data_IF_538184470710
#
_entry.id   IF_538184470710
#
_cell.length_a   1.000
_cell.length_b   1.000
_cell.length_c   1.000
_cell.angle_alpha   90.00
_cell.angle_beta   90.00
_cell.angle_gamma   90.00
#
_symmetry.space_group_name_H-M   'P 1'
#
loop_
_entity.id
_entity.type
_entity.pdbx_description
1 polymer ?
#
# COMPACT_ATOMS: atom_id res chain seq x y z
N UNK A 1 2.38 -23.07 21.07
CA UNK A 1 1.03 -21.75 20.85
C UNK A 1 1.14 -20.87 22.19
N UNK A 2 2.37 -20.62 22.52
CA UNK A 2 2.38 -19.48 23.76
C UNK A 2 3.63 -18.58 23.66
N UNK A 3 3.95 -17.39 23.66
CA UNK A 3 4.99 -16.21 24.37
C UNK A 3 5.78 -15.90 23.47
N UNK A 4 5.76 -15.36 22.26
CA UNK A 4 6.70 -14.43 21.99
C UNK A 4 6.11 -12.98 21.28
N UNK A 5 5.13 -12.06 22.03
CA UNK A 5 4.83 -10.88 21.77
C UNK A 5 5.70 -9.93 22.82
N UNK A 6 6.85 -9.08 21.80
CA UNK A 6 7.24 -7.95 22.48
C UNK A 6 6.13 -6.68 21.96
N UNK A 7 6.54 -6.23 23.65
CA UNK A 7 5.69 -4.74 24.10
C UNK A 7 5.35 -4.02 22.67
N UNK A 8 6.22 -4.03 21.80
CA UNK A 8 5.23 -3.26 20.39
C UNK A 8 4.60 -4.16 19.47
N UNK A 9 4.39 -5.37 19.20
CA UNK A 9 2.93 -6.17 18.58
C UNK A 9 1.47 -6.40 19.71
N UNK A 10 2.22 -5.76 21.20
CA UNK A 10 0.63 -5.67 21.71
C UNK A 10 0.38 -4.22 21.42
N UNK A 11 1.65 -2.96 21.35
CA UNK A 11 1.11 -1.64 21.58
C UNK A 11 0.47 -1.37 19.96
N UNK A 12 1.44 -2.32 18.89
CA UNK A 12 0.28 -2.54 17.44
C UNK A 12 -1.08 -2.66 17.17
N UNK A 13 -1.09 -3.97 18.03
CA UNK A 13 -2.48 -4.71 17.50
C UNK A 13 -3.66 -4.14 18.95
N UNK A 14 -3.31 -2.82 20.26
CA UNK A 14 -4.52 -2.37 20.54
C UNK A 14 -4.21 -1.13 19.51
N UNK A 15 -3.15 -0.44 18.92
CA UNK A 15 -3.61 1.08 17.91
C UNK A 15 -4.54 0.23 16.77
N UNK A 16 -4.18 -1.27 16.43
CA UNK A 16 -5.35 -1.45 15.37
C UNK A 16 -6.79 -1.36 15.85
N UNK A 17 -6.68 -2.32 16.81
CA UNK A 17 -7.88 -2.68 17.61
C UNK A 17 -8.91 -1.53 17.97
N UNK A 18 -8.03 -0.19 18.44
CA UNK A 18 -8.62 1.04 18.57
C UNK A 18 -9.25 2.11 17.51
N UNK A 19 -8.53 1.52 16.39
CA UNK A 19 -8.94 2.13 15.14
C UNK A 19 -10.24 1.43 14.43
N UNK A 20 -10.83 0.54 15.38
CA UNK A 20 -12.26 -0.39 15.03
C UNK A 20 -13.02 0.78 15.31
N UNK A 21 -13.92 0.29 14.03
CA UNK A 21 -15.44 1.26 14.16
C UNK A 21 -16.19 0.59 15.40
N UNK A 22 -16.09 -0.64 15.88
CA UNK A 22 -16.87 -1.40 17.17
C UNK A 22 -16.47 -0.67 18.50
N UNK A 23 -14.97 -0.38 18.21
CA UNK A 23 -14.25 -0.14 19.90
C UNK A 23 -14.82 1.33 20.41
N UNK A 24 -14.89 2.14 19.20
CA UNK A 24 -15.25 3.78 18.68
C UNK A 24 -16.77 3.85 19.84
N UNK A 25 -17.58 3.12 18.96
CA UNK A 25 -18.97 2.81 19.21
C UNK A 25 -19.29 2.59 20.58
N UNK A 26 -18.46 1.67 21.04
CA UNK A 26 -18.69 1.41 22.16
C UNK A 26 -17.97 2.14 23.50
N UNK A 27 -17.33 2.81 23.24
CA UNK A 27 -16.32 4.02 23.91
C UNK A 27 -17.08 5.40 24.00
N UNK A 28 -18.57 5.38 23.35
CA UNK A 28 -19.18 6.18 23.20
C UNK A 28 -20.33 5.89 24.22
N UNK A 29 -20.81 4.61 24.45
CA UNK A 29 -22.15 4.02 24.64
C UNK A 29 -21.33 3.67 26.50
N UNK A 30 -20.09 3.64 26.73
CA UNK A 30 -19.52 3.43 27.79
C UNK A 30 -19.34 4.93 28.32
N UNK A 31 -19.07 6.00 27.86
CA UNK A 31 -19.39 7.36 28.11
C UNK A 31 -20.30 8.04 28.53
N UNK A 32 -21.52 7.19 28.04
CA UNK A 32 -22.85 7.52 28.47
C UNK A 32 -22.94 6.82 30.13
N UNK A 33 -22.63 5.38 30.05
CA UNK A 33 -22.98 4.67 31.25
C UNK A 33 -22.08 5.36 32.66
N UNK A 34 -20.55 5.91 32.41
CA UNK A 34 -19.54 6.42 33.13
C UNK A 34 -20.32 8.09 33.65
N UNK A 35 -21.08 8.91 32.46
CA UNK A 35 -21.71 9.53 33.36
C UNK A 35 -22.82 9.63 33.80
N UNK A 36 -23.76 8.49 34.14
CA UNK A 36 -24.68 8.26 34.29
C UNK A 36 -23.94 8.08 36.43
N UNK A 37 -22.89 7.05 36.20
CA UNK A 37 -21.95 6.17 37.41
C UNK A 37 -21.55 8.11 38.00
N UNK A 38 -20.85 8.49 37.28
CA UNK A 38 -20.32 10.20 38.29
C UNK A 38 -21.73 10.53 38.60
N UNK A 39 -22.28 11.43 37.89
CA UNK A 39 -23.64 11.41 38.41
C UNK A 39 -23.81 11.02 39.47
N UNK A 40 -23.84 9.93 40.00
CA UNK A 40 -23.97 9.10 41.61
C UNK A 40 -22.79 9.76 42.51
N UNK A 41 -21.76 9.69 41.98
CA UNK A 41 -20.50 10.08 43.29
C UNK A 41 -20.14 11.59 43.20
N UNK A 42 -20.62 12.49 42.18
CA UNK A 42 -20.59 13.99 42.33
C UNK A 42 -21.48 14.46 42.71
N UNK A 43 -22.61 13.79 43.47
CA UNK A 43 -24.24 14.24 43.82
C UNK A 43 -23.99 15.36 44.98
N UNK A 44 -22.75 14.93 45.96
CA UNK A 44 -22.37 15.87 47.46
C UNK A 44 -22.18 17.43 47.20
N UNK A 45 -21.32 16.95 45.59
CA UNK A 45 -20.70 18.45 45.12
C UNK A 45 -21.78 19.42 43.80
N UNK A 46 -22.59 19.20 43.95
CA UNK A 46 -23.51 19.52 42.73
C UNK A 46 -24.72 20.51 43.43
N UNK A 47 -24.60 21.98 43.56
CA UNK A 47 -25.79 22.30 44.08
C UNK A 47 -26.77 22.44 43.53
N UNK A 48 -28.20 21.94 44.35
CA UNK A 48 -29.24 21.65 44.33
C UNK A 48 -30.16 22.58 43.42
N UNK A 49 -29.46 24.26 43.54
CA UNK A 49 -30.50 24.95 42.80
C UNK A 49 -29.46 24.85 41.11
N UNK A 50 -29.01 24.38 40.68
CA UNK A 50 -28.43 24.06 39.42
C UNK A 50 -28.95 22.86 38.66
N UNK A 51 -28.94 21.88 39.49
CA UNK A 51 -29.63 20.73 38.73
C UNK A 51 -31.14 20.95 38.80
N UNK A 52 -31.66 21.97 39.67
CA UNK A 52 -32.94 22.48 39.66
C UNK A 52 -32.84 23.13 37.93
N UNK A 53 -32.54 24.23 38.01
CA UNK A 53 -32.32 25.27 36.34
C UNK A 53 -32.09 24.09 35.25
N UNK A 54 -31.43 23.13 35.21
CA UNK A 54 -31.18 22.35 34.13
C UNK A 54 -32.39 21.48 33.89
N UNK A 55 -33.36 21.64 33.56
CA UNK A 55 -34.33 20.88 33.22
C UNK A 55 -34.03 19.51 32.25
N UNK A 56 -35.05 18.22 32.90
CA UNK A 56 -34.60 17.50 32.48
C UNK A 56 -35.14 17.30 30.93
N UNK A 57 -36.50 17.97 30.66
CA UNK A 57 -36.64 18.48 29.32
C UNK A 57 -35.73 19.00 28.59
N UNK A 58 -34.98 19.73 28.93
CA UNK A 58 -34.50 20.22 27.96
C UNK A 58 -33.28 19.55 27.19
N UNK A 59 -32.64 18.59 28.19
CA UNK A 59 -31.65 17.53 27.55
C UNK A 59 -32.35 16.70 27.03
N UNK A 60 -33.49 15.82 27.85
CA UNK A 60 -34.41 14.95 26.71
C UNK A 60 -34.41 15.41 25.40
N UNK A 61 -35.09 16.85 24.76
CA UNK A 61 -35.39 17.16 23.28
C UNK A 61 -34.02 16.96 22.96
N UNK A 62 -32.94 17.41 23.47
CA UNK A 62 -31.68 17.61 22.87
C UNK A 62 -31.01 15.83 22.77
N UNK A 63 -31.08 14.79 23.23
CA UNK A 63 -30.84 13.55 23.29
C UNK A 63 -31.51 12.58 22.48
N UNK A 64 -33.03 13.50 22.31
CA UNK A 64 -34.06 12.87 20.91
C UNK A 64 -33.45 13.51 19.41
N UNK A 65 -33.22 14.88 19.69
CA UNK A 65 -33.08 15.59 18.34
C UNK A 65 -31.73 14.53 17.81
N UNK A 66 -30.63 14.39 18.99
CA UNK A 66 -29.51 13.76 18.10
C UNK A 66 -29.85 12.34 18.51
N UNK A 67 -30.42 11.38 18.74
CA UNK A 67 -30.65 10.34 18.75
C UNK A 67 -31.48 10.02 16.99
N UNK A 68 -32.59 10.71 17.06
CA UNK A 68 -33.16 10.84 15.70
C UNK A 68 -32.01 11.44 14.29
N UNK A 69 -31.51 11.92 14.65
CA UNK A 69 -30.39 12.73 13.61
C UNK A 69 -29.48 12.16 13.15
N UNK A 70 -29.20 11.51 13.89
CA UNK A 70 -27.17 10.97 13.90
C UNK A 70 -27.36 9.91 13.12
N UNK A 71 -28.72 9.03 13.37
CA UNK A 71 -29.28 7.62 12.45
C UNK A 71 -29.31 8.10 10.67
N UNK A 72 -29.90 9.49 10.92
CA UNK A 72 -30.17 9.91 9.13
C UNK A 72 -28.93 10.02 8.56
N UNK A 73 -28.03 10.44 9.54
CA UNK A 73 -26.43 11.14 8.75
C UNK A 73 -25.94 10.55 8.59
N UNK A 74 -25.46 9.46 9.73
CA UNK A 74 -25.28 7.68 9.38
C UNK A 74 -25.14 6.90 8.37
N UNK A 75 -26.80 6.72 7.51
CA UNK A 75 -27.29 6.14 6.89
C UNK A 75 -26.83 6.75 5.47
N UNK A 76 -26.86 8.10 5.55
CA UNK A 76 -26.43 9.24 4.15
C UNK A 76 -25.21 9.30 3.92
N UNK A 77 -24.30 9.21 5.11
CA UNK A 77 -22.83 9.16 5.08
C UNK A 77 -22.38 7.88 4.65
N UNK A 78 -23.04 6.60 4.78
CA UNK A 78 -22.39 5.69 4.49
C UNK A 78 -22.84 5.22 3.07
N UNK A 79 -24.19 6.10 2.81
CA UNK A 79 -24.60 5.67 1.19
C UNK A 79 -23.91 6.51 0.01
N UNK A 80 -23.20 7.69 0.42
CA UNK A 80 -22.16 8.42 -0.19
C UNK A 80 -20.56 7.68 -0.21
N UNK A 81 -20.09 6.92 1.02
CA UNK A 81 -19.38 6.45 0.72
C UNK A 81 -19.35 5.01 0.01
N UNK A 82 -20.59 4.50 0.22
CA UNK A 82 -20.92 3.49 -1.24
C UNK A 82 -20.84 3.61 -2.12
N UNK A 83 -21.35 4.88 -2.62
CA UNK A 83 -21.48 5.36 -4.35
C UNK A 83 -20.34 5.73 -4.57
N UNK A 84 -19.57 6.23 -3.75
CA UNK A 84 -18.16 7.14 -3.44
C UNK A 84 -17.40 5.51 -3.94
N UNK A 85 -17.36 4.71 -3.29
CA UNK A 85 -16.60 3.35 -3.48
C UNK A 85 -16.58 2.55 -4.94
N UNK A 86 -17.97 2.54 -5.32
CA UNK A 86 -19.06 2.22 -6.62
C UNK A 86 -17.96 2.83 -7.84
N UNK A 87 -18.48 4.82 -7.61
CA UNK A 87 -17.33 5.42 -8.76
C UNK A 87 -16.29 5.42 -8.65
N UNK A 88 -15.50 5.17 -7.81
CA UNK A 88 -13.73 4.93 -7.70
C UNK A 88 -13.25 3.25 -8.24
N UNK A 89 -14.50 2.15 -8.27
CA UNK A 89 -14.64 1.09 -8.61
C UNK A 89 -14.99 1.06 -10.41
N UNK A 90 -15.00 1.98 -10.32
CA UNK A 90 -15.88 2.12 -11.92
C UNK A 90 -15.02 3.26 -12.73
N UNK A 91 -14.24 4.33 -12.17
CA UNK A 91 -13.44 5.15 -12.53
C UNK A 91 -11.66 4.53 -12.35
N UNK A 92 -11.68 4.05 -11.55
CA UNK A 92 -10.63 3.43 -11.01
C UNK A 92 -10.25 1.90 -10.74
N UNK A 93 -9.22 1.15 -10.53
CA UNK A 93 -9.31 -0.38 -10.45
C UNK A 93 -9.56 -0.88 -9.14
N UNK A 94 -10.20 -2.07 -8.83
CA UNK A 94 -10.49 -2.48 -7.45
C UNK A 94 -9.60 -2.28 -6.43
N UNK A 95 -8.49 -2.74 -7.28
CA UNK A 95 -7.25 -2.32 -6.01
C UNK A 95 -6.91 -0.81 -5.95
N UNK A 96 -6.55 -0.07 -6.72
CA UNK A 96 -6.91 0.96 -6.25
C UNK A 96 -8.10 1.77 -4.63
N UNK A 97 -9.21 1.21 -4.93
CA UNK A 97 -9.93 1.13 -3.76
C UNK A 97 -9.84 0.38 -2.67
N UNK A 98 -8.81 -0.46 -2.57
CA UNK A 98 -8.36 -0.78 -1.22
C UNK A 98 -7.74 0.26 -0.81
N UNK A 99 -7.01 1.15 -1.37
CA UNK A 99 -6.41 2.45 -0.65
C UNK A 99 -7.60 3.51 -0.09
N UNK A 100 -8.63 3.71 -0.38
CA UNK A 100 -9.59 4.25 -0.12
C UNK A 100 -10.32 4.13 0.85
N UNK A 101 -10.34 2.39 0.43
CA UNK A 101 -11.43 1.86 1.76
C UNK A 101 -10.49 1.97 3.43
N UNK A 102 -9.83 1.95 3.53
CA UNK A 102 -8.67 2.09 4.76
C UNK A 102 -8.42 3.48 5.22
N UNK A 103 -9.34 4.13 4.15
CA UNK A 103 -9.27 5.79 5.15
C UNK A 103 -9.99 5.60 6.63
N UNK A 104 -9.03 6.33 7.80
CA UNK A 104 -9.48 6.39 8.84
C UNK A 104 -10.01 7.32 9.07
N UNK A 105 -10.12 8.17 8.19
CA UNK A 105 -10.92 9.94 8.69
C UNK A 105 -12.33 9.16 8.31
N UNK A 106 -12.97 8.83 7.66
CA UNK A 106 -14.34 8.55 6.63
C UNK A 106 -14.61 7.34 7.84
N UNK A 107 -13.74 6.67 8.41
CA UNK A 107 -14.36 5.58 9.34
C UNK A 107 -14.44 6.13 10.71
N UNK A 108 -13.64 7.29 11.26
CA UNK A 108 -13.14 7.85 12.16
C UNK A 108 -15.20 9.07 12.46
N UNK A 109 -15.18 9.64 11.64
CA UNK A 109 -16.32 10.31 11.20
C UNK A 109 -17.85 9.33 11.44
N UNK A 110 -17.97 8.26 10.43
CA UNK A 110 -18.77 7.48 10.19
C UNK A 110 -19.11 6.54 12.86
N UNK A 111 -17.87 6.31 12.88
CA UNK A 111 -17.79 5.42 14.06
C UNK A 111 -18.16 6.77 15.05
N UNK A 112 -18.36 8.03 14.97
CA UNK A 112 -19.04 9.33 15.68
C UNK A 112 -20.07 9.36 16.14
N UNK A 113 -20.68 9.76 14.21
CA UNK A 113 -22.25 9.54 14.61
C UNK A 113 -22.72 8.51 15.20
N UNK A 114 -22.42 7.33 15.07
CA UNK A 114 -23.13 6.07 15.47
C UNK A 114 -22.61 5.80 16.98
N UNK A 115 -22.05 6.56 17.37
CA UNK A 115 -21.57 6.74 18.89
C UNK A 115 -22.48 8.05 19.54
N UNK A 116 -22.30 8.84 18.82
CA UNK A 116 -23.33 9.95 19.30
C UNK A 116 -25.01 9.64 19.41
N UNK A 117 -25.15 8.65 18.61
CA UNK A 117 -26.73 7.90 18.35
C UNK A 117 -26.41 7.27 19.49
N UNK A 118 -25.52 6.43 19.96
CA UNK A 118 -25.90 5.29 20.74
C UNK A 118 -25.84 5.28 22.08
N UNK A 119 -24.99 7.12 22.58
CA UNK A 119 -24.92 7.67 23.79
C UNK A 119 -25.86 8.60 24.07
N UNK A 120 -26.88 9.24 22.91
CA UNK A 120 -28.26 9.39 23.10
C UNK A 120 -29.11 8.62 23.36
N UNK A 121 -29.30 7.32 23.26
CA UNK A 121 -30.45 6.37 23.10
C UNK A 121 -30.18 5.55 24.69
N UNK A 122 -28.85 5.39 25.04
CA UNK A 122 -28.26 5.14 26.48
C UNK A 122 -28.81 6.33 27.50
N UNK A 123 -28.22 7.18 27.12
CA UNK A 123 -28.71 8.79 28.15
C UNK A 123 -30.68 8.81 28.57
N UNK A 124 -30.87 8.65 26.92
CA UNK A 124 -32.38 8.70 27.47
C UNK A 124 -33.01 7.76 27.76
N UNK A 125 -32.74 6.74 27.63
CA UNK A 125 -33.15 5.33 28.46
C UNK A 125 -32.89 5.71 30.03
N UNK A 126 -31.25 6.16 30.90
CA UNK A 126 -31.20 6.51 32.12
C UNK A 126 -31.93 7.63 32.69
N UNK A 127 -31.88 8.81 31.34
CA UNK A 127 -33.22 9.97 31.68
C UNK A 127 -34.40 9.63 32.12
N UNK A 128 -34.95 8.42 31.81
CA UNK A 128 -36.49 8.06 31.57
C UNK A 128 -37.07 7.06 32.70
N UNK A 129 -35.53 6.51 32.75
CA UNK A 129 -35.80 5.26 34.41
C UNK A 129 -35.66 6.09 35.24
N UNK A 130 -35.27 7.21 35.75
CA UNK A 130 -34.56 8.10 36.68
C UNK A 130 -33.16 8.00 37.35
N UNK A 131 -32.69 7.21 36.60
CA UNK A 131 -31.36 6.74 37.41
C UNK A 131 -30.21 7.47 37.18
N UNK A 132 -30.34 8.68 36.27
CA UNK A 132 -29.83 10.04 36.57
C UNK A 132 -30.83 11.16 37.85
N UNK A 133 -30.16 11.05 39.23
CA UNK A 133 -30.23 11.82 40.17
C UNK A 133 -30.13 13.00 39.26
N UNK A 134 -29.89 14.17 40.40
CA UNK A 134 -30.28 15.77 40.47
C UNK A 134 -28.88 16.36 39.80
N UNK A 135 -27.94 15.71 40.88
CA UNK A 135 -26.55 15.78 39.98
C UNK A 135 -26.03 15.14 38.97
N UNK A 136 -26.87 13.86 38.33
CA UNK A 136 -26.40 13.59 37.04
C UNK A 136 -27.11 13.73 36.03
N UNK A 137 -27.96 14.50 36.17
CA UNK A 137 -28.73 15.50 34.98
C UNK A 137 -27.23 16.40 34.33
N UNK A 138 -26.66 17.50 35.75
CA UNK A 138 -26.18 18.79 35.13
C UNK A 138 -24.60 17.71 34.30
N UNK A 139 -24.27 16.92 35.03
CA UNK A 139 -23.16 16.07 34.38
C UNK A 139 -23.39 15.57 32.79
N UNK A 140 -24.71 15.06 32.74
CA UNK A 140 -25.05 14.74 31.23
C UNK A 140 -25.29 15.81 30.37
N UNK A 141 -25.63 17.20 30.79
CA UNK A 141 -25.98 18.36 30.30
C UNK A 141 -24.62 18.42 29.32
N UNK A 142 -23.50 18.64 30.45
CA UNK A 142 -22.03 19.15 30.17
C UNK A 142 -21.31 18.19 29.16
N UNK A 143 -21.74 16.72 29.27
CA UNK A 143 -21.43 15.39 28.78
C UNK A 143 -21.69 15.99 26.97
N UNK A 144 -23.29 15.98 27.41
CA UNK A 144 -23.97 16.17 25.98
C UNK A 144 -23.43 17.48 25.12
N UNK A 145 -23.45 18.45 25.72
CA UNK A 145 -22.58 19.84 24.91
C UNK A 145 -21.26 19.57 24.04
N UNK A 146 -20.78 18.42 24.74
CA UNK A 146 -19.56 17.91 24.39
C UNK A 146 -19.07 17.18 23.20
N UNK A 147 -20.54 16.18 23.46
CA UNK A 147 -20.91 15.29 22.25
C UNK A 147 -21.38 16.05 21.18
N UNK A 148 -22.11 17.33 21.59
CA UNK A 148 -22.40 18.46 19.93
C UNK A 148 -21.33 18.75 19.74
N UNK A 149 -20.06 19.49 20.44
CA UNK A 149 -19.28 20.30 19.97
C UNK A 149 -18.39 19.40 18.87
N UNK A 150 -18.44 18.07 19.16
CA UNK A 150 -17.48 16.85 18.58
C UNK A 150 -18.42 16.66 17.75
N UNK A 151 -19.53 16.34 17.32
CA UNK A 151 -20.42 15.98 16.34
C UNK A 151 -20.38 17.00 15.34
N UNK A 152 -20.12 18.36 15.88
CA UNK A 152 -20.18 19.30 14.76
C UNK A 152 -18.85 19.81 14.24
N UNK A 153 -17.68 19.14 14.72
CA UNK A 153 -16.26 19.01 13.93
C UNK A 153 -16.21 17.55 13.78
N UNK A 154 -17.45 16.52 13.57
CA UNK A 154 -16.91 15.50 13.32
C UNK A 154 -17.75 15.54 11.60
N UNK A 155 -18.80 16.72 11.62
CA UNK A 155 -19.70 16.69 10.34
C UNK A 155 -18.65 17.87 9.46
N UNK A 156 -18.03 18.97 9.90
CA UNK A 156 -17.07 19.68 9.15
C UNK A 156 -16.00 18.83 8.37
N UNK A 157 -15.58 17.65 9.57
CA UNK A 157 -14.68 16.85 8.51
C UNK A 157 -14.93 16.01 8.03
N UNK A 158 -16.20 15.65 7.66
CA UNK A 158 -16.75 14.97 7.20
C UNK A 158 -17.33 15.97 5.94
N UNK A 159 -17.55 17.17 5.84
CA UNK A 159 -18.10 17.91 4.59
C UNK A 159 -16.57 17.88 3.38
N UNK A 160 -15.68 18.27 4.15
CA UNK A 160 -13.83 18.52 3.59
C UNK A 160 -13.92 17.25 2.80
N UNK A 161 -13.91 16.12 3.60
CA UNK A 161 -13.47 14.92 3.42
C UNK A 161 -14.44 14.54 1.94
N UNK A 162 -16.32 14.52 2.14
CA UNK A 162 -16.44 14.69 0.90
C UNK A 162 -15.82 15.28 -0.54
N UNK A 163 -15.50 16.43 -0.26
CA UNK A 163 -15.07 17.35 -1.29
C UNK A 163 -13.74 16.69 -1.78
N UNK A 164 -13.27 15.67 -1.21
CA UNK A 164 -11.63 15.02 -1.67
C UNK A 164 -12.13 13.56 -2.75
N UNK A 165 -13.48 12.81 -1.80
CA UNK A 165 -13.43 11.58 -2.21
C UNK A 165 -13.95 11.71 -3.61
N UNK A 166 -14.31 12.48 -4.46
CA UNK A 166 -14.99 12.80 -5.93
C UNK A 166 -13.65 13.03 -6.66
N UNK A 167 -13.06 13.19 -6.53
CA UNK A 167 -11.44 13.70 -7.77
C UNK A 167 -10.98 12.36 -7.92
N UNK A 168 -10.86 11.92 -9.18
CA UNK A 168 -10.20 10.64 -9.63
C UNK A 168 -8.54 10.99 -9.26
N UNK A 169 -8.30 12.20 -9.42
CA UNK A 169 -6.97 12.79 -8.57
C UNK A 169 -6.27 12.05 -7.61
N UNK A 170 -7.34 11.94 -6.77
CA UNK A 170 -6.88 11.66 -5.55
C UNK A 170 -6.29 10.00 -5.64
N UNK A 171 -6.92 9.59 -6.10
CA UNK A 171 -6.92 8.06 -6.12
C UNK A 171 -5.12 7.73 -6.84
N UNK A 172 -5.12 8.12 -8.34
CA UNK A 172 -3.48 8.34 -8.60
C UNK A 172 -2.47 8.97 -7.89
N UNK A 173 -2.49 10.14 -7.71
CA UNK A 173 -1.94 10.72 -6.00
C UNK A 173 -1.42 9.23 -5.29
N UNK A 174 -2.35 8.99 -4.45
CA UNK A 174 -2.28 7.96 -3.07
C UNK A 174 -1.61 6.94 -4.10
N UNK A 175 -1.46 6.04 -5.05
CA UNK A 175 -1.05 5.04 -5.85
C UNK A 175 -0.15 5.35 -6.03
N UNK A 176 0.37 6.59 -6.48
CA UNK A 176 2.10 7.08 -6.51
C UNK A 176 2.56 7.24 -5.12
N UNK A 177 2.14 7.80 -4.26
CA UNK A 177 2.73 7.93 -3.09
C UNK A 177 3.37 6.34 -2.53
N UNK A 178 2.15 5.51 -2.51
CA UNK A 178 2.77 4.23 -2.01
C UNK A 178 3.46 3.53 -2.00
N UNK A 179 3.03 3.84 -3.87
CA UNK A 179 4.36 3.17 -4.49
C UNK A 179 5.78 3.78 -4.43
N UNK A 180 5.67 5.04 -4.60
CA UNK A 180 7.34 5.46 -4.11
C UNK A 180 7.98 5.50 -2.81
N UNK A 181 7.09 5.63 -2.45
CA UNK A 181 7.45 4.97 -0.50
C UNK A 181 8.13 3.35 -0.37
N UNK A 182 7.21 2.66 -1.45
CA UNK A 182 7.88 1.12 -1.09
C UNK A 182 9.10 1.18 -2.09
N UNK A 183 9.50 1.68 -3.38
CA UNK A 183 10.22 1.96 -3.94
C UNK A 183 11.50 2.16 -3.00
N UNK A 184 11.77 3.17 -2.68
CA UNK A 184 12.22 4.05 -2.17
C UNK A 184 13.34 2.89 -1.03
N UNK A 185 12.29 2.41 -0.02
CA UNK A 185 12.04 1.63 1.09
C UNK A 185 13.10 0.23 0.09
N UNK A 186 12.96 -0.31 -0.49
CA UNK A 186 13.35 -1.48 -1.54
C UNK A 186 14.70 -1.06 -2.13
N UNK A 187 14.63 0.73 -2.44
CA UNK A 187 16.21 1.04 -3.77
C UNK A 187 17.19 1.15 -2.11
N UNK A 188 17.18 1.29 -1.17
CA UNK A 188 17.59 1.27 0.45
C UNK A 188 18.32 0.55 0.39
N UNK A 189 17.31 -0.99 0.21
CA UNK A 189 17.51 -2.08 0.53
C UNK A 189 17.24 -3.24 -0.25
N UNK A 190 18.44 -2.81 -1.55
CA UNK A 190 17.60 -4.24 -2.77
C UNK A 190 17.04 -5.40 -2.57
N UNK A 191 18.17 -5.95 -1.56
CA UNK A 191 17.86 -7.49 -0.88
C UNK A 191 17.51 -7.52 0.44
N UNK A 192 17.18 -6.33 0.56
CA UNK A 192 16.59 -6.72 2.19
C UNK A 192 17.44 -7.24 3.36
N UNK A 193 18.45 -6.53 3.39
CA UNK A 193 19.55 -6.60 4.10
C UNK A 193 20.50 -7.82 3.96
N UNK A 194 19.95 -9.13 3.22
CA UNK A 194 20.78 -9.87 2.67
C UNK A 194 21.79 -9.90 1.46
N UNK A 195 22.44 -10.91 1.33
CA UNK A 195 23.21 -10.99 0.30
C UNK A 195 22.65 -10.74 -0.72
N UNK A 196 23.02 -10.73 -1.98
CA UNK A 196 22.37 -10.87 -3.39
C UNK A 196 22.48 -12.69 -3.70
N UNK A 197 21.24 -12.43 -4.64
CA UNK A 197 20.89 -14.03 -5.19
C UNK A 197 21.32 -13.85 -6.19
N UNK A 198 22.85 -14.72 -6.31
CA UNK A 198 22.99 -14.21 -8.26
C UNK A 198 22.65 -15.73 -8.85
N UNK A 199 21.94 -15.84 -9.90
CA UNK A 199 20.96 -17.38 -9.92
C UNK A 199 20.91 -18.35 -9.47
N UNK A 200 20.23 -19.40 -10.10
CA UNK A 200 19.63 -20.79 -9.19
C UNK A 200 20.48 -20.77 -8.03
N UNK A 201 19.93 -21.19 -6.99
CA UNK A 201 20.45 -21.96 -5.76
C UNK A 201 20.69 -23.03 -5.85
N UNK A 202 21.84 -23.25 -5.21
CA UNK A 202 22.66 -24.01 -4.79
C UNK A 202 22.07 -25.80 -4.99
N UNK A 203 22.65 -26.81 -6.08
CA UNK A 203 21.94 -28.04 -6.78
C UNK A 203 21.66 -28.98 -5.46
N UNK A 204 22.98 -28.96 -4.09
CA UNK A 204 22.61 -29.53 -3.13
C UNK A 204 21.36 -28.69 -1.65
N UNK A 205 21.01 -27.75 -2.40
CA UNK A 205 19.65 -27.08 -1.24
C UNK A 205 18.56 -27.70 -1.10
N UNK A 206 18.25 -27.84 -0.01
CA UNK A 206 16.66 -28.46 0.23
C UNK A 206 15.54 -27.18 -0.30
N UNK A 207 14.67 -27.19 -0.90
CA UNK A 207 13.17 -27.00 -1.28
C UNK A 207 12.56 -27.16 0.13
N UNK A 208 11.95 -25.75 0.34
CA UNK A 208 10.80 -25.41 1.14
C UNK A 208 9.80 -25.04 0.12
N UNK A 209 8.84 -26.03 0.32
CA UNK A 209 7.57 -25.59 -0.84
C UNK A 209 6.60 -24.51 -0.18
N UNK A 210 5.52 -24.13 -0.66
CA UNK A 210 4.90 -23.28 -0.32
C UNK A 210 3.53 -24.20 0.07
N UNK A 211 2.84 -23.79 1.15
CA UNK A 211 1.92 -24.80 1.54
C UNK A 211 0.70 -24.54 1.14
N UNK A 212 0.43 -23.39 0.38
CA UNK A 212 -0.69 -23.09 0.38
C UNK A 212 -0.58 -22.11 -1.55
N UNK A 213 -1.71 -21.73 -2.63
CA UNK A 213 -2.03 -20.87 -3.18
C UNK A 213 -1.57 -19.66 -2.70
N UNK A 214 -0.79 -18.40 -3.14
CA UNK A 214 -0.74 -17.24 -2.51
C UNK A 214 -0.18 -16.14 -3.18
N UNK A 215 -0.26 -15.06 -2.78
CA UNK A 215 1.03 -14.10 -2.79
C UNK A 215 2.12 -13.70 -1.24
N UNK A 216 3.69 -13.68 -1.86
CA UNK A 216 3.90 -13.50 -0.67
C UNK A 216 3.75 -11.66 -0.33
N UNK A 217 3.37 -11.58 1.07
CA UNK A 217 3.17 -10.13 1.16
C UNK A 217 4.27 -9.67 1.86
N UNK A 218 4.68 -10.73 2.72
CA UNK A 218 6.17 -10.12 3.68
C UNK A 218 7.17 -11.30 3.64
N UNK A 219 8.38 -10.78 4.13
CA UNK A 219 9.67 -11.99 4.71
C UNK A 219 9.96 -11.01 5.96
N UNK A 220 9.83 -11.48 6.61
CA UNK A 220 10.12 -11.66 7.57
C UNK A 220 11.81 -11.18 8.25
N UNK A 221 12.64 -11.04 7.67
CA UNK A 221 14.05 -10.81 7.35
C UNK A 221 14.85 -10.98 8.67
N UNK A 222 14.38 -10.43 9.85
CA UNK A 222 15.31 -10.63 11.22
C UNK A 222 14.78 -12.13 11.79
N UNK A 223 13.50 -12.23 11.64
CA UNK A 223 13.67 -13.91 12.37
C UNK A 223 13.91 -14.80 11.08
N UNK A 224 13.66 -14.92 9.82
CA UNK A 224 14.67 -15.72 9.32
C UNK A 224 16.15 -15.82 9.60
N UNK A 225 16.70 -14.63 9.76
CA UNK A 225 18.05 -14.72 10.05
C UNK A 225 18.23 -15.84 11.16
N UNK A 226 17.72 -14.77 12.53
CA UNK A 226 17.56 -15.45 13.46
C UNK A 226 17.93 -17.17 13.63
N UNK A 227 16.81 -18.00 12.39
CA UNK A 227 16.80 -19.25 12.51
C UNK A 227 17.80 -19.51 11.94
N UNK A 228 18.07 -18.85 10.56
CA UNK A 228 19.35 -19.42 9.36
C UNK A 228 20.72 -19.34 10.96
N UNK A 229 21.12 -18.31 11.96
CA UNK A 229 22.15 -18.46 12.82
C UNK A 229 21.85 -19.68 13.65
N UNK A 230 20.91 -20.09 14.41
CA UNK A 230 20.58 -20.73 14.95
C UNK A 230 20.30 -22.17 14.33
N UNK A 231 20.24 -22.49 13.39
CA UNK A 231 20.45 -23.90 12.61
C UNK A 231 21.60 -23.91 12.04
N UNK A 232 22.35 -23.00 11.70
CA UNK A 232 23.61 -23.26 11.51
C UNK A 232 23.17 -23.23 9.51
N UNK A 233 22.07 -22.81 9.30
CA UNK A 233 22.22 -22.65 7.87
C UNK A 233 22.18 -21.93 6.44
N UNK A 234 22.15 -21.94 5.81
CA UNK A 234 21.84 -20.55 4.84
C UNK A 234 20.84 -20.85 3.47
N UNK A 235 20.08 -19.25 3.56
CA UNK A 235 18.74 -20.03 3.13
C UNK A 235 18.92 -19.00 1.76
N UNK A 236 18.40 -19.01 0.89
CA UNK A 236 18.16 -18.62 -0.50
C UNK A 236 16.95 -18.20 -1.07
N UNK A 237 16.46 -16.95 -0.35
CA UNK A 237 14.82 -16.68 -0.90
C UNK A 237 14.61 -16.86 -2.33
N UNK A 238 14.26 -17.90 -2.61
CA UNK A 238 13.33 -17.74 -4.08
C UNK A 238 12.21 -16.94 -4.87
N UNK A 239 11.03 -17.18 -3.48
CA UNK A 239 10.16 -15.73 -3.47
C UNK A 239 10.59 -14.79 -2.73
N UNK A 240 10.25 -13.77 -3.39
CA UNK A 240 9.82 -12.45 -3.17
C UNK A 240 8.70 -11.89 -2.68
N UNK A 241 8.32 -10.84 -1.85
CA UNK A 241 7.31 -10.03 -1.88
C UNK A 241 6.79 -9.47 -3.42
N UNK A 242 5.66 -9.99 -3.73
CA UNK A 242 5.05 -9.91 -4.78
C UNK A 242 4.16 -11.09 -5.47
N UNK A 243 5.54 -12.32 -5.30
CA UNK A 243 5.28 -12.99 -5.94
C UNK A 243 4.11 -13.89 -5.62
N UNK A 244 3.30 -14.47 -6.87
CA UNK A 244 2.52 -15.71 -6.65
C UNK A 244 3.27 -17.05 -6.16
N UNK A 245 2.93 -17.97 -5.58
CA UNK A 245 3.41 -18.89 -5.40
C UNK A 245 2.52 -19.94 -4.94
N UNK A 246 2.51 -20.94 -5.16
CA UNK A 246 1.84 -22.69 -5.06
C UNK A 246 2.59 -23.66 -4.45
N UNK A 247 1.76 -24.93 -4.42
CA UNK A 247 2.52 -26.05 -3.28
C UNK A 247 3.56 -26.69 -4.29
N UNK A 248 4.07 -26.21 -5.61
CA UNK A 248 5.03 -26.81 -6.61
C UNK A 248 5.70 -25.58 -6.73
N UNK A 249 5.73 -24.33 -6.28
CA UNK A 249 7.11 -23.54 -6.20
C UNK A 249 7.52 -23.69 -4.88
N UNK A 250 8.67 -23.24 -4.95
CA UNK A 250 9.84 -23.15 -3.12
C UNK A 250 9.83 -21.78 -3.04
N UNK A 251 9.29 -21.33 -1.68
CA UNK A 251 9.62 -20.11 -1.07
C UNK A 251 10.95 -19.71 -0.77
N UNK A 252 11.93 -20.96 -0.46
CA UNK A 252 13.16 -20.53 -0.06
C UNK A 252 14.01 -22.16 -0.81
N UNK A 253 14.94 -22.05 -0.53
CA UNK A 253 16.07 -23.52 -0.91
C UNK A 253 17.18 -23.20 0.64
N UNK A 254 17.30 -24.69 1.52
CA UNK A 254 18.13 -24.23 2.59
C UNK A 254 19.06 -25.36 2.29
N UNK A 255 20.41 -24.81 2.30
CA UNK A 255 22.00 -24.75 2.61
C UNK A 255 22.14 -25.90 3.66
N UNK A 256 22.26 -27.13 4.32
CA UNK A 256 22.57 -27.71 5.56
C UNK A 256 21.76 -28.07 6.25
N UNK A 257 20.50 -28.25 5.79
CA UNK A 257 19.80 -28.71 6.63
C UNK A 257 20.07 -29.71 7.77
N UNK A 258 19.25 -29.89 8.83
CA UNK A 258 19.95 -30.55 9.93
C UNK A 258 19.33 -32.13 9.52
N UNK A 259 20.41 -33.23 9.88
CA UNK A 259 20.04 -34.27 9.01
C UNK A 259 19.04 -35.42 9.83
N UNK A 260 18.78 -34.58 11.05
CA UNK A 260 18.06 -35.02 11.90
C UNK A 260 16.05 -35.05 11.45
N UNK A 261 15.41 -36.00 11.44
CA UNK A 261 14.20 -35.32 10.91
C UNK A 261 13.14 -34.87 11.41
N UNK A 262 13.22 -35.02 12.63
CA UNK A 262 12.62 -34.04 13.76
C UNK A 262 13.21 -32.74 13.47
N UNK A 263 13.99 -32.12 14.13
CA UNK A 263 14.63 -31.56 13.63
C UNK A 263 14.73 -30.15 12.56
N UNK A 264 14.77 -31.10 11.09
CA UNK A 264 14.56 -30.59 10.33
C UNK A 264 12.93 -30.81 9.58
N UNK A 265 11.60 -31.43 9.96
CA UNK A 265 10.33 -30.88 9.97
C UNK A 265 10.69 -29.27 10.74
N UNK A 266 10.64 -29.06 12.20
CA UNK A 266 10.74 -28.33 13.02
C UNK A 266 11.24 -26.95 12.09
N UNK A 267 12.09 -26.93 11.66
CA UNK A 267 12.63 -25.52 10.84
C UNK A 267 11.92 -25.24 10.11
N UNK A 268 11.56 -26.10 9.36
CA UNK A 268 10.88 -26.15 7.90
C UNK A 268 9.29 -25.13 8.15
N UNK A 269 8.87 -25.59 9.45
CA UNK A 269 7.67 -24.96 9.89
C UNK A 269 7.93 -23.37 10.19
N UNK A 270 8.88 -23.37 11.11
CA UNK A 270 9.25 -21.87 11.47
C UNK A 270 9.62 -21.01 9.93
N UNK A 271 10.59 -21.47 9.39
CA UNK A 271 10.98 -20.68 8.27
C UNK A 271 9.37 -20.64 7.66
N UNK A 272 8.93 -21.57 7.01
CA UNK A 272 6.86 -21.38 6.57
C UNK A 272 6.44 -20.28 7.45
N UNK A 273 6.26 -20.02 8.86
CA UNK A 273 5.73 -18.94 9.53
C UNK A 273 6.81 -18.09 9.26
N UNK A 274 7.80 -17.62 8.99
CA UNK A 274 8.17 -16.12 8.61
C UNK A 274 7.97 -15.30 7.32
N UNK A 275 7.02 -16.16 6.04
CA UNK A 275 6.69 -15.90 5.32
C UNK A 275 4.84 -15.53 5.25
N UNK A 276 4.62 -14.55 5.31
CA UNK A 276 3.40 -14.18 4.88
C UNK A 276 2.49 -14.37 3.50
N UNK A 277 1.83 -15.08 3.82
CA UNK A 277 0.76 -15.63 2.56
C UNK A 277 0.06 -15.14 2.75
N UNK A 278 -0.85 -14.57 1.47
CA UNK A 278 -2.37 -14.25 1.40
C UNK A 278 -2.95 -13.89 -0.08
N UNK A 279 -4.00 -14.26 -0.52
CA UNK A 279 -4.66 -14.26 -1.66
C UNK A 279 -4.41 -12.90 -2.09
N UNK A 280 -4.35 -11.67 -1.89
CA UNK A 280 -4.32 -10.59 -2.40
C UNK A 280 -2.48 -10.28 -2.22
N UNK A 281 -2.24 -9.32 -3.45
CA UNK A 281 -0.65 -8.74 -2.98
C UNK A 281 -0.93 -6.98 -2.07
N UNK A 282 -0.10 -6.71 -1.75
CA UNK A 282 -0.04 -5.94 -0.73
C UNK A 282 1.13 -4.85 -1.17
N UNK A 283 0.95 -2.92 -0.70
CA UNK A 283 1.62 -2.49 -1.69
C UNK A 283 3.02 -2.14 -0.60
N UNK A 284 2.70 -2.98 0.55
CA UNK A 284 3.99 -2.82 1.54
C UNK A 284 5.55 -3.04 1.44
N UNK A 285 5.74 -4.23 0.70
CA UNK A 285 6.85 -4.74 0.24
C UNK A 285 6.69 -4.82 -1.11
N UNK A 286 6.29 -4.64 -1.46
CA UNK A 286 6.01 -5.24 -3.32
C UNK A 286 6.05 -3.71 -4.22
N UNK A 287 6.68 -2.95 -4.48
CA UNK A 287 6.69 -1.19 -5.51
C UNK A 287 6.06 -1.95 -6.55
N UNK A 288 6.05 -3.52 -7.26
CA UNK A 288 5.87 -3.76 -8.98
C UNK A 288 4.26 -3.79 -8.70
N UNK A 289 3.60 -3.72 -7.48
CA UNK A 289 2.16 -3.70 -7.19
C UNK A 289 1.35 -2.38 -7.50
N UNK A 290 2.33 -1.34 -7.09
CA UNK A 290 1.91 0.04 -7.03
C UNK A 290 1.93 0.42 -9.12
N UNK A 291 2.79 0.10 -9.60
CA UNK A 291 2.71 -0.10 -10.86
C UNK A 291 1.78 -0.50 -11.76
N UNK A 292 1.35 -2.28 -11.23
CA UNK A 292 0.26 -3.10 -12.04
C UNK A 292 -0.89 -1.62 -11.86
N UNK A 293 -1.19 -1.39 -10.55
CA UNK A 293 -2.17 -0.46 -9.86
C UNK A 293 -2.47 0.88 -11.18
N UNK A 294 -1.32 1.53 -10.60
CA UNK A 294 -0.98 2.51 -12.24
C UNK A 294 -1.43 1.96 -13.96
N UNK A 295 -0.70 1.10 -14.10
CA UNK A 295 -0.80 0.25 -15.74
C UNK A 295 -2.70 0.06 -15.80
N UNK A 296 -3.41 -0.96 -15.04
CA UNK A 296 -4.62 -0.90 -14.92
C UNK A 296 -4.95 0.25 -15.16
N UNK A 297 -5.08 1.48 -14.06
CA UNK A 297 -5.84 2.71 -14.36
C UNK A 297 -5.85 3.05 -15.87
N UNK A 298 -4.15 3.10 -16.16
CA UNK A 298 -3.89 3.49 -18.03
C UNK A 298 -4.36 2.61 -18.81
N UNK A 299 -5.27 1.65 -18.57
CA UNK A 299 -5.55 0.54 -19.76
C UNK A 299 -7.02 0.60 -19.39
N UNK A 300 -7.76 0.96 -18.42
CA UNK A 300 -9.24 1.25 -18.22
C UNK A 300 -9.27 2.64 -18.84
N UNK A 301 -8.30 3.95 -19.03
CA UNK A 301 -8.75 5.00 -19.54
C UNK A 301 -8.59 4.68 -21.17
N UNK A 302 -7.57 3.87 -21.59
CA UNK A 302 -7.12 3.50 -22.98
C UNK A 302 -8.65 2.50 -23.45
N UNK A 303 -9.25 1.88 -22.39
CA UNK A 303 -10.61 0.67 -23.20
C UNK A 303 -11.25 1.73 -24.32
N UNK A 304 -11.97 0.82 -25.09
CA UNK A 304 -13.14 1.70 -25.88
C UNK A 304 -13.59 2.12 -25.74
N UNK A 305 -14.72 1.69 -24.13
CA UNK A 305 -15.38 2.46 -23.51
C UNK A 305 -15.53 4.17 -23.01
N UNK A 306 -14.03 4.07 -22.97
CA UNK A 306 -13.86 5.57 -22.14
C UNK A 306 -12.70 6.35 -22.96
N UNK A 307 -11.79 5.89 -23.81
CA UNK A 307 -11.04 6.28 -24.92
C UNK A 307 -10.18 7.68 -24.30
N UNK A 308 -9.55 7.81 -22.89
CA UNK A 308 -8.93 8.71 -22.79
C UNK A 308 -7.26 8.86 -22.87
N UNK A 309 -6.56 8.75 -24.08
CA UNK A 309 -5.16 8.62 -23.68
C UNK A 309 -4.34 9.54 -22.67
N UNK A 310 -5.37 10.98 -22.68
CA UNK A 310 -5.04 11.89 -21.64
C UNK A 310 -4.75 11.07 -19.64
N UNK A 311 -5.25 10.64 -19.51
CA UNK A 311 -5.19 9.64 -18.17
C UNK A 311 -4.31 8.99 -18.14
N UNK A 312 -3.81 8.26 -19.20
CA UNK A 312 -2.70 7.30 -19.51
C UNK A 312 -1.22 7.81 -19.52
N UNK A 313 -1.66 8.74 -20.42
CA UNK A 313 -0.11 9.66 -19.99
C UNK A 313 0.12 10.43 -18.73
N UNK A 314 -1.01 10.67 -18.41
CA UNK A 314 -0.69 11.24 -17.05
C UNK A 314 -0.51 9.85 -15.81
N UNK A 315 -0.67 8.92 -15.63
CA UNK A 315 -0.51 7.79 -15.61
C UNK A 315 1.27 7.22 -16.20
N UNK A 316 1.63 7.17 -17.03
CA UNK A 316 2.83 7.37 -17.56
C UNK A 316 3.88 8.28 -16.66
N UNK A 317 3.35 9.51 -16.81
CA UNK A 317 3.93 10.79 -16.21
C UNK A 317 4.69 10.69 -14.56
N UNK A 318 3.55 9.67 -13.75
CA UNK A 318 3.60 9.32 -12.64
C UNK A 318 5.11 8.09 -12.43
N UNK A 319 4.53 7.40 -13.06
CA UNK A 319 5.62 6.17 -13.51
C UNK A 319 7.07 7.21 -14.17
N UNK A 320 7.35 7.75 -14.37
CA UNK A 320 8.43 8.60 -14.48
C UNK A 320 8.82 8.78 -13.13
N UNK A 321 8.23 9.81 -12.48
CA UNK A 321 8.05 10.85 -11.21
C UNK A 321 8.81 9.54 -10.26
N UNK A 322 7.72 8.38 -10.40
CA UNK A 322 8.78 7.29 -9.14
C UNK A 322 10.16 6.18 -9.67
N UNK A 323 10.11 6.29 -10.81
CA UNK A 323 11.49 6.19 -11.24
C UNK A 323 12.53 7.11 -11.50
N UNK A 324 11.88 8.09 -11.39
CA UNK A 324 13.47 9.34 -11.39
C UNK A 324 14.11 9.07 -9.82
N UNK A 325 13.75 8.49 -8.65
CA UNK A 325 14.58 8.74 -7.71
C UNK A 325 15.70 7.23 -7.80
N UNK A 326 15.66 6.52 -8.53
CA UNK A 326 16.20 5.57 -8.89
C UNK A 326 17.64 5.72 -9.70
N UNK A 327 18.85 6.78 -8.98
CA UNK A 327 19.66 7.17 -9.31
C UNK A 327 20.76 6.06 -10.04
N UNK A 328 20.62 5.21 -9.06
CA UNK A 328 22.04 4.99 -9.13
C UNK A 328 21.89 2.95 -8.23
N UNK A 329 23.01 2.22 -8.81
CA UNK A 329 22.86 0.77 -8.18
C UNK A 329 23.74 1.05 -6.36
N UNK A 330 23.04 0.86 -5.45
CA UNK A 330 23.57 0.80 -4.26
C UNK A 330 24.13 -0.81 -4.46
N UNK A 331 25.63 -0.17 -3.55
CA UNK A 331 26.32 -1.38 -3.02
C UNK A 331 25.62 -2.52 -1.97
N UNK A 332 25.85 -3.82 -1.75
CA UNK A 332 25.51 -4.33 -0.65
C UNK A 332 25.86 -4.43 0.66
N UNK A 333 24.80 -3.21 1.32
CA UNK A 333 24.72 -3.35 2.89
C UNK A 333 23.94 -4.86 3.23
N UNK A 334 24.78 -5.98 3.82
CA UNK A 334 24.52 -7.26 4.24
C UNK A 334 24.44 -7.07 5.73
N UNK A 335 23.21 -6.94 6.02
CA UNK A 335 22.76 -6.94 7.82
C UNK A 335 22.31 -8.36 8.14
N UNK A 336 22.25 -9.52 7.22
CA UNK A 336 21.93 -10.55 7.26
C UNK A 336 22.68 -11.63 6.68
N UNK A 337 23.64 -12.07 6.81
CA UNK A 337 25.11 -12.44 6.22
C UNK A 337 24.60 -14.21 5.66
N UNK A 338 23.79 -14.97 6.49
CA UNK A 338 23.41 -15.97 6.19
C UNK A 338 22.24 -15.92 5.23
N UNK A 339 21.42 -15.53 4.48
CA UNK A 339 20.32 -14.76 3.80
C UNK A 339 20.87 -14.45 2.31
N UNK A 340 20.38 -15.39 1.19
CA UNK A 340 20.80 -14.72 0.06
C UNK A 340 18.96 -14.18 -0.71
N UNK A 341 18.70 -13.15 -1.45
CA UNK A 341 17.75 -12.46 -1.90
C UNK A 341 17.62 -11.99 -2.98
N UNK A 342 16.98 -12.49 -4.12
CA UNK A 342 16.70 -11.36 -5.05
C UNK A 342 16.78 -9.81 -5.68
N UNK A 343 16.93 -9.03 -5.95
CA UNK A 343 16.75 -7.84 -6.24
C UNK A 343 15.44 -7.65 -7.43
N UNK A 344 14.66 -6.39 -6.89
CA UNK A 344 13.85 -5.93 -8.53
C UNK A 344 14.91 -5.42 -9.33
N UNK A 345 14.56 -5.68 -10.59
CA UNK A 345 15.10 -5.34 -11.56
C UNK A 345 14.57 -4.35 -12.48
N UNK A 346 15.14 -3.38 -12.85
CA UNK A 346 14.31 -2.17 -13.83
C UNK A 346 13.68 -2.53 -15.09
N UNK A 347 14.03 -3.72 -15.59
CA UNK A 347 13.36 -4.64 -16.86
C UNK A 347 11.87 -5.32 -16.51
N UNK A 348 12.07 -5.56 -14.97
CA UNK A 348 10.57 -6.12 -14.22
C UNK A 348 9.62 -4.95 -13.97
N UNK A 349 10.31 -3.69 -13.76
CA UNK A 349 9.38 -2.76 -13.85
C UNK A 349 8.77 -2.00 -15.01
N UNK A 350 9.66 -1.85 -15.87
CA UNK A 350 9.87 -1.44 -16.88
C UNK A 350 8.60 -1.79 -17.88
N UNK A 351 9.12 -3.18 -17.93
CA UNK A 351 7.97 -4.36 -19.09
C UNK A 351 6.67 -4.31 -18.54
N UNK A 352 6.71 -4.59 -17.07
CA UNK A 352 5.39 -5.06 -17.11
C UNK A 352 4.27 -4.08 -16.79
N UNK A 353 5.00 -2.76 -16.31
CA UNK A 353 4.22 -1.55 -16.55
C UNK A 353 3.63 -0.95 -18.05
N UNK A 354 4.66 -0.50 -18.52
CA UNK A 354 4.60 0.29 -19.63
C UNK A 354 4.11 -0.81 -21.03
N UNK A 355 4.42 -2.24 -20.72
CA UNK A 355 4.33 -2.84 -22.26
C UNK A 355 2.54 -3.39 -22.18
N UNK A 356 1.73 -3.32 -21.54
CA UNK A 356 0.32 -3.18 -21.27
C UNK A 356 -0.14 -2.12 -21.83
N UNK A 357 0.44 -0.88 -21.66
CA UNK A 357 -0.19 0.55 -21.63
C UNK A 357 0.11 0.79 -23.58
N UNK A 358 1.36 0.28 -23.89
CA UNK A 358 1.82 0.76 -25.54
C UNK A 358 1.21 -0.76 -26.14
N UNK A 359 0.49 -1.87 -25.79
CA UNK A 359 -0.07 -2.76 -26.19
C UNK A 359 -1.61 -2.17 -26.12
N UNK A 360 -2.93 -2.11 -25.34
CA UNK A 360 -4.13 -1.22 -25.15
C UNK A 360 -3.56 0.40 -26.05
N UNK A 361 -3.34 1.07 -26.05
CA UNK A 361 -2.60 2.56 -26.54
C UNK A 361 -2.23 2.26 -28.39
N UNK A 362 -2.09 1.01 -28.88
CA UNK A 362 -1.40 0.62 -29.99
C UNK A 362 -1.72 1.87 -31.28
N UNK A 363 -2.80 2.12 -31.06
CA UNK A 363 -3.36 2.88 -32.29
C UNK A 363 -3.57 4.33 -32.33
N UNK A 364 -2.57 4.80 -30.71
CA UNK A 364 -2.94 6.28 -30.36
C UNK A 364 -1.15 6.45 -29.98
N UNK A 365 -1.06 7.37 -30.89
CA UNK A 365 0.42 8.03 -31.37
C UNK A 365 0.86 8.82 -29.87
N UNK A 366 0.15 9.60 -29.72
CA UNK A 366 0.54 9.76 -28.23
C UNK A 366 0.45 9.50 -26.55
N UNK A 367 0.44 8.50 -26.83
CA UNK A 367 0.80 6.90 -25.41
C UNK A 367 1.71 6.49 -25.89
N UNK A 368 2.23 6.16 -27.40
CA UNK A 368 3.28 5.63 -27.88
C UNK A 368 4.56 7.10 -27.64
N UNK A 369 4.25 8.08 -28.01
CA UNK A 369 5.49 9.44 -27.86
C UNK A 369 5.53 9.35 -26.56
N UNK A 370 4.91 9.54 -25.30
CA UNK A 370 4.99 9.52 -23.77
C UNK A 370 5.72 8.22 -23.50
N UNK A 371 5.44 7.02 -23.79
CA UNK A 371 5.92 5.92 -23.60
C UNK A 371 7.66 5.91 -23.67
N UNK A 372 8.18 6.55 -25.48
CA UNK A 372 9.37 6.96 -25.41
C UNK A 372 9.51 8.28 -25.02
N UNK A 373 9.23 9.10 -24.70
CA UNK A 373 9.93 10.08 -23.92
C UNK A 373 10.41 9.94 -22.20
N UNK A 374 9.39 9.02 -21.89
CA UNK A 374 9.81 8.16 -20.52
C UNK A 374 11.04 7.50 -20.47
N UNK A 375 11.15 6.20 -21.69
CA UNK A 375 12.36 5.67 -21.57
C UNK A 375 13.81 6.43 -22.00
N UNK A 376 13.84 7.71 -23.01
CA UNK A 376 14.69 8.61 -23.22
C UNK A 376 14.97 9.16 -22.07
N UNK A 377 13.97 9.60 -20.92
CA UNK A 377 13.95 10.52 -19.53
C UNK A 377 15.29 9.54 -18.76
N UNK A 378 14.72 7.95 -18.40
CA UNK A 378 14.69 7.63 -17.62
C UNK A 378 16.52 7.64 -17.85
N UNK A 379 16.77 6.68 -19.33
CA UNK A 379 17.98 6.37 -19.71
C UNK A 379 19.10 7.66 -19.72
N UNK A 380 18.59 9.31 -20.08
CA UNK A 380 19.17 10.08 -19.62
C UNK A 380 19.53 10.73 -17.75
N UNK A 381 18.73 10.45 -17.17
CA UNK A 381 19.07 10.24 -15.91
C UNK A 381 19.92 9.51 -15.20
N UNK A 382 19.78 7.87 -15.44
CA UNK A 382 20.26 7.05 -14.68
C UNK A 382 20.25 6.00 -15.54
N UNK A 383 21.42 6.08 -16.69
CA UNK A 383 21.87 5.19 -17.53
C UNK A 383 22.49 3.94 -17.20
N UNK A 384 22.90 3.75 -16.34
CA UNK A 384 23.78 2.47 -15.70
C UNK A 384 22.76 1.62 -14.77
N UNK A 385 21.47 2.11 -14.63
CA UNK A 385 19.71 1.60 -13.61
C UNK A 385 19.25 1.07 -15.47
N UNK A 386 18.91 1.95 -16.65
CA UNK A 386 17.54 1.89 -16.75
C UNK A 386 18.12 1.69 -18.70
N UNK A 387 19.36 1.71 -18.81
CA UNK A 387 19.84 1.59 -20.28
C UNK A 387 19.68 0.64 -20.98
N UNK A 388 19.77 -0.56 -20.64
CA UNK A 388 19.58 -1.56 -21.64
C UNK A 388 18.17 -2.18 -21.30
N UNK A 389 17.27 -2.24 -20.15
CA UNK A 389 15.87 -2.31 -20.13
C UNK A 389 15.06 -1.27 -21.06
N UNK A 390 15.28 -0.04 -20.45
CA UNK A 390 14.73 1.31 -21.62
C UNK A 390 15.35 0.89 -23.42
N UNK A 391 16.12 0.37 -23.78
CA UNK A 391 16.57 0.28 -24.81
C UNK A 391 15.82 -0.78 -25.63
N UNK A 392 15.67 -2.15 -24.85
CA UNK A 392 14.69 -3.44 -25.30
C UNK A 392 13.43 -3.19 -25.37
N UNK A 393 12.98 -1.92 -23.79
CA UNK A 393 11.25 -2.19 -24.26
C UNK A 393 10.92 -1.08 -25.04
N UNK A 394 11.79 -0.06 -25.92
CA UNK A 394 11.41 1.16 -26.44
C UNK A 394 11.56 0.49 -27.69
N UNK A 395 11.88 -0.92 -28.56
CA UNK A 395 11.93 -1.85 -29.63
C UNK A 395 10.85 -2.44 -29.74
N UNK A 396 10.62 -3.14 -28.59
CA UNK A 396 9.60 -3.77 -28.08
C UNK A 396 8.14 -2.94 -28.37
N UNK A 397 7.69 -2.25 -28.17
CA UNK A 397 6.63 -1.39 -28.12
C UNK A 397 6.36 -0.62 -29.52
N UNK A 398 7.50 -0.42 -30.43
CA UNK A 398 7.40 -0.13 -31.67
C UNK A 398 6.66 -0.92 -31.98
N UNK A 399 6.69 -2.62 -31.85
CA UNK A 399 5.86 -3.40 -32.65
C UNK A 399 4.25 -3.35 -33.13
N UNK A 400 4.05 -2.95 -31.44
CA UNK A 400 2.62 -2.55 -31.59
C UNK A 400 1.96 -1.02 -32.40
N UNK A 401 2.86 -0.24 -32.11
CA UNK A 401 2.70 0.81 -32.55
C UNK A 401 2.82 0.97 -34.62
N UNK A 402 3.76 0.07 -35.30
CA UNK A 402 3.75 -0.04 -36.63
C UNK A 402 2.81 -0.90 -36.77
N UNK A 403 1.57 -1.48 -36.21
CA UNK A 403 0.74 -2.44 -36.49
C UNK A 403 -0.60 -1.53 -36.64
N UNK A 404 -0.77 -0.84 -35.73
CA UNK A 404 -2.39 0.19 -35.48
C UNK A 404 -2.23 1.36 -35.85
N UNK A 405 -1.25 2.08 -35.97
CA UNK A 405 -0.74 3.61 -36.30
C UNK A 405 -1.21 3.83 -38.02
N UNK A 406 -1.77 4.42 -38.32
CA UNK A 406 -2.38 4.32 -39.82
C UNK A 406 -1.31 5.49 -40.52
N UNK A 407 -0.61 6.98 -40.00
CA UNK A 407 -0.27 7.47 -40.89
C UNK A 407 1.10 7.19 -40.58
N UNK A 408 2.18 7.22 -41.56
CA UNK A 408 3.42 6.87 -41.98
C UNK A 408 4.46 7.57 -41.70
N UNK A 409 4.12 9.26 -41.02
CA UNK A 409 5.12 10.06 -40.92
C UNK A 409 4.92 9.58 -39.25
N UNK A 410 4.06 9.27 -38.52
CA UNK A 410 3.73 9.33 -36.81
C UNK A 410 4.77 8.00 -36.79
N UNK A 411 4.74 6.94 -37.69
CA UNK A 411 5.48 5.80 -37.64
C UNK A 411 7.16 5.96 -37.56
N UNK A 412 7.02 7.25 -38.45
CA UNK A 412 8.88 7.77 -38.63
C UNK A 412 9.36 8.47 -37.77
N UNK A 413 8.14 9.05 -36.87
CA UNK A 413 8.93 9.85 -35.72
C UNK A 413 9.10 8.97 -34.37
N UNK A 414 8.19 8.21 -34.31
CA UNK A 414 8.06 6.75 -33.43
C UNK A 414 9.55 6.36 -33.60
N UNK A 415 9.89 6.03 -34.36
CA UNK A 415 11.12 5.89 -35.13
C UNK A 415 12.15 6.29 -34.83
N UNK A 416 12.08 7.55 -35.25
CA UNK A 416 13.16 8.06 -34.86
C UNK A 416 13.41 8.62 -33.00
N UNK A 417 12.49 8.78 -32.48
CA UNK A 417 12.24 8.75 -30.90
C UNK A 417 13.00 7.12 -30.23
N UNK A 418 12.68 6.34 -30.76
CA UNK A 418 13.32 4.67 -30.38
C UNK A 418 14.57 4.78 -30.54
N UNK A 419 15.32 4.91 -31.76
CA UNK A 419 16.14 5.72 -31.88
C UNK A 419 17.16 6.59 -30.98
N UNK A 420 17.05 7.45 -30.66
CA UNK A 420 17.59 8.36 -29.56
C UNK A 420 17.29 8.02 -28.46
N UNK A 421 16.60 6.90 -27.73
CA UNK A 421 16.57 5.78 -26.59
C UNK A 421 17.73 5.08 -26.91
N UNK A 422 18.00 4.65 -27.82
CA UNK A 422 19.26 3.34 -28.23
C UNK A 422 20.41 4.23 -27.85
N UNK A 423 20.33 5.39 -28.74
CA UNK A 423 21.52 5.90 -29.03
C UNK A 423 22.01 6.66 -27.96
N UNK A 424 20.83 6.96 -26.94
CA UNK A 424 21.49 7.67 -25.49
C UNK A 424 21.67 6.22 -24.38
N UNK A 425 21.88 4.94 -24.73
CA UNK A 425 22.43 4.11 -24.27
C UNK A 425 23.92 4.12 -24.66
N UNK A 426 24.03 3.93 -26.41
CA UNK A 426 25.25 3.51 -26.48
C UNK A 426 26.89 4.91 -26.17
N UNK A 427 25.94 5.98 -25.62
CA UNK A 427 27.07 7.21 -25.57
C UNK A 427 27.79 7.13 -24.09
N UNK A 428 26.88 6.29 -23.10
CA UNK A 428 27.54 6.09 -21.40
C UNK A 428 28.67 5.50 -21.37
N UNK A 429 29.05 4.01 -22.05
CA UNK A 429 30.10 3.25 -22.16
C UNK A 429 31.25 4.25 -22.90
N UNK A 430 32.28 4.08 -21.36
CA UNK A 430 33.73 4.68 -21.93
C UNK A 430 34.42 3.60 -22.81
N UNK A 431 34.26 3.67 -24.08
CA UNK A 431 35.50 3.26 -24.61
C UNK A 431 36.46 2.56 -23.75
N UNK A 432 36.31 1.26 -23.12
CA UNK A 432 37.31 0.41 -22.57
C UNK A 432 38.02 -0.60 -23.50
N UNK A 433 38.76 -0.75 -25.14
CA UNK A 433 39.07 -1.83 -25.25
C UNK A 433 39.69 -0.81 -26.64
N UNK A 434 40.66 -0.84 -26.79
CA UNK A 434 41.35 -0.53 -27.75
C UNK A 434 42.91 0.56 -27.27
N UNK A 435 43.28 -0.36 -26.50
CA UNK A 435 44.85 0.22 -26.09
C UNK A 435 45.54 -1.36 -25.76
N UNK A 436 45.53 -2.14 -25.44
CA UNK A 436 46.02 -3.41 -25.30
C UNK A 436 46.96 -4.64 -25.86
N UNK A 437 47.30 -3.79 -27.08
CA UNK A 437 47.92 -4.64 -28.37
C UNK A 437 49.65 -4.31 -29.01
N UNK A 438 49.73 -3.41 -27.90
CA UNK A 438 51.20 -3.18 -28.45
C UNK A 438 52.23 -2.54 -27.07
N UNK A 439 52.10 -4.03 -26.52
CA UNK A 439 53.32 -4.15 -25.69
C UNK A 439 53.63 -5.79 -25.36
N UNK A 440 53.64 -6.03 -26.63
CA UNK A 440 54.21 -7.59 -26.17
C UNK A 440 55.35 -8.31 -27.10
N UNK A 441 56.05 -7.50 -27.91
CA UNK A 441 57.27 -8.25 -28.87
C UNK A 441 58.29 -7.56 -28.37
N UNK A 442 59.19 -7.59 -27.22
CA UNK A 442 60.53 -7.38 -27.02
C UNK A 442 61.43 -8.31 -25.57
N UNK A 443 60.83 -9.75 -26.04
CA UNK A 443 61.89 -10.42 -24.87
C UNK A 443 61.58 -11.45 -25.92
N UNK A 444 62.61 -11.78 -26.76
CA UNK A 444 62.99 -12.95 -27.62
C UNK A 444 63.72 -12.75 -28.23
N UNK A 445 65.31 -12.57 -27.71
CA UNK A 445 66.99 -12.47 -28.53
C UNK A 445 67.78 -12.45 -27.53
#
# INVERSE_FOLDING_TARGET
MAEHWGVGGLRWRLREILQTLWVRVAAFAGLGLLTASTGYVMRPFIPDELALQIGAEAIEAILEIIASSMLTVTTFSLSILTAAYATASSGSTPRAVQLLVRDGVSQTVLATFMGAFVFSLVGLIMLKTGLYGGGGRVVLFVVTLLVIAIIILSLLRWINRLGELGLIGDNLARVEQVTLESLQTRLESPWMGANPLRGPPPADSMAIMAPEVGHVQNLDMQSLSDLADEAEVILYMTAAPGDMVHPAQALCHVLGMPTDPEAAEALRQDLIGCVTLRPARSFAQDPRFGFVVLTEIGQRALSPAVNDPGTAIAVITRMLRILSVWTHQVAPEVRFPRLHVRSITADDLLRDSLMPLARDGAAMVEVHRAVQNMLLALTRMAPAVFESAASELSRSVQFYARQDIVLPQEIEELDRMSDQVVAASEKVVPSKSRDNRQMNKSSLS
#
